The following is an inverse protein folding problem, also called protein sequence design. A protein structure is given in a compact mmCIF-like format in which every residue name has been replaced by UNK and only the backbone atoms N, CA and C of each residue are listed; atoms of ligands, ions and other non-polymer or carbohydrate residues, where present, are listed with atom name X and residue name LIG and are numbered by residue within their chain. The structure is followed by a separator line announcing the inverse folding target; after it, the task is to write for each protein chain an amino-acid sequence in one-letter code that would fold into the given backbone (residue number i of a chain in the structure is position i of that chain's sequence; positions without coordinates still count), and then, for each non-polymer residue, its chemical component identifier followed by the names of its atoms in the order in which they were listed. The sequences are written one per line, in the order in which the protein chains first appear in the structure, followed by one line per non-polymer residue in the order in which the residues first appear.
data_IF_682468941459
#
_entry.id   IF_682468941459
#
_cell.length_a   1.000
_cell.length_b   1.000
_cell.length_c   1.000
_cell.angle_alpha   90.00
_cell.angle_beta   90.00
_cell.angle_gamma   90.00
#
_symmetry.space_group_name_H-M   'P 1'
#
loop_
_entity.id
_entity.type
_entity.pdbx_description
1 polymer ?
#
# COMPACT_ATOMS: atom_id res chain seq x y z
N UNK A 1 5.74 0.18 18.30
CA UNK A 1 6.80 -0.83 17.44
C UNK A 1 6.54 -1.48 16.43
N UNK A 2 7.40 -2.23 15.11
CA UNK A 2 6.76 -2.95 14.68
C UNK A 2 6.09 -3.79 14.35
N UNK A 3 5.60 -4.70 15.48
CA UNK A 3 4.48 -5.22 15.94
C UNK A 3 2.69 -4.68 15.43
N UNK A 4 2.82 -3.35 16.05
CA UNK A 4 1.99 -2.71 15.70
C UNK A 4 1.60 -1.86 14.54
N UNK A 5 2.31 -1.86 13.83
CA UNK A 5 2.76 -1.70 12.58
C UNK A 5 2.19 -2.00 11.40
N UNK A 6 2.68 -3.62 11.73
CA UNK A 6 2.38 -5.13 10.57
C UNK A 6 0.49 -5.07 10.66
N UNK A 7 -0.23 -5.23 11.68
CA UNK A 7 -1.48 -5.15 11.57
C UNK A 7 -2.16 -4.14 10.83
N UNK A 8 -1.52 -3.24 10.74
CA UNK A 8 -1.96 -1.50 10.22
C UNK A 8 -1.59 -2.14 8.87
N UNK A 9 -0.43 -2.15 7.96
CA UNK A 9 -0.41 -2.18 6.77
C UNK A 9 -1.26 -3.68 6.34
N UNK A 10 -1.33 -4.62 6.86
CA UNK A 10 -2.04 -5.55 6.50
C UNK A 10 -3.61 -5.27 6.19
N UNK A 11 -4.09 -4.50 7.47
CA UNK A 11 -5.71 -3.57 6.63
C UNK A 11 -5.46 -2.82 5.88
N UNK A 12 -4.50 -1.95 5.60
CA UNK A 12 -4.30 -1.27 4.81
C UNK A 12 -4.51 -1.95 2.97
N UNK A 13 -3.86 -3.38 3.40
CA UNK A 13 -3.72 -4.06 2.20
C UNK A 13 -4.97 -4.93 1.81
N UNK A 14 -5.38 -5.48 3.02
CA UNK A 14 -6.90 -5.92 2.69
C UNK A 14 -7.98 -5.16 2.03
N UNK A 15 -7.97 -3.66 2.38
CA UNK A 15 -8.73 -2.66 1.75
C UNK A 15 -8.61 -2.32 0.91
N UNK A 16 -7.05 -2.24 0.34
CA UNK A 16 -6.76 -1.98 -1.33
C UNK A 16 -7.34 -2.79 -2.08
N UNK A 17 -6.87 -4.26 -1.82
CA UNK A 17 -7.15 -5.42 -2.06
C UNK A 17 -8.91 -5.82 -2.59
N UNK A 18 -9.68 -5.34 -1.23
CA UNK A 18 -11.01 -5.17 -1.45
C UNK A 18 -11.52 -3.96 -2.81
N UNK A 19 -11.09 -3.06 -2.87
CA UNK A 19 -10.99 -2.50 -3.96
C UNK A 19 -11.31 -2.48 -5.46
N UNK A 20 -10.22 -4.07 -5.78
CA UNK A 20 -10.31 -3.94 -7.15
C UNK A 20 -9.82 -5.80 -6.67
N UNK A 21 -10.88 -6.84 -6.16
CA UNK A 21 -10.39 -8.41 -6.07
C UNK A 21 -9.20 -9.15 -6.92
N UNK A 22 -9.28 -7.99 -8.24
CA UNK A 22 -8.98 -9.62 -9.57
C UNK A 22 -7.21 -8.96 -9.29
N UNK A 23 -6.59 -8.11 -8.63
CA UNK A 23 -5.60 -7.29 -8.42
C UNK A 23 -4.60 -8.72 -8.01
N UNK A 24 -3.59 -8.85 -8.25
CA UNK A 24 -2.71 -9.50 -7.83
C UNK A 24 -2.27 -9.00 -6.11
N UNK A 25 -1.26 -10.21 -5.61
CA UNK A 25 -0.69 -9.54 -4.40
C UNK A 25 0.39 -8.39 -4.20
N UNK A 26 1.29 -8.86 -5.62
CA UNK A 26 2.34 -7.93 -6.30
C UNK A 26 1.64 -6.62 -6.81
N UNK A 27 0.49 -6.59 -7.12
CA UNK A 27 -0.22 -4.99 -8.02
C UNK A 27 -1.00 -4.33 -6.24
N UNK A 28 -1.39 -5.27 -5.29
CA UNK A 28 -1.67 -4.58 -4.07
C UNK A 28 -0.38 -3.85 -4.07
N UNK A 29 0.78 -4.58 -3.75
CA UNK A 29 1.81 -4.39 -2.86
C UNK A 29 2.34 -2.81 -3.77
N UNK A 30 2.45 -2.81 -4.76
CA UNK A 30 2.93 -1.76 -5.35
C UNK A 30 2.12 -0.60 -5.75
N UNK A 31 0.75 -1.00 -5.50
CA UNK A 31 -0.40 0.22 -5.25
C UNK A 31 0.43 1.11 -3.69
N UNK A 32 0.46 0.37 -3.00
CA UNK A 32 0.56 0.65 -1.57
C UNK A 32 2.38 1.33 -1.39
N UNK A 33 3.15 0.95 -2.08
CA UNK A 33 4.81 1.75 -2.38
C UNK A 33 4.76 2.70 -3.20
N UNK A 34 3.73 2.94 -4.21
CA UNK A 34 3.59 4.01 -5.45
C UNK A 34 2.73 5.00 -4.91
N UNK A 35 2.20 5.07 -3.81
CA UNK A 35 1.04 5.96 -3.06
C UNK A 35 1.53 6.89 -1.85
N UNK A 36 2.66 6.00 -1.18
CA UNK A 36 3.21 5.97 0.23
C UNK A 36 4.18 6.95 0.16
N UNK A 37 4.61 7.93 1.25
CA UNK A 37 4.93 9.46 1.48
C UNK A 37 6.41 9.41 1.12
N UNK A 38 6.94 8.59 0.31
CA UNK A 38 8.52 8.24 0.36
C UNK A 38 8.62 8.79 -1.30
N UNK A 39 7.49 8.20 -1.91
CA UNK A 39 7.09 8.94 -3.60
C UNK A 39 8.17 8.55 -4.38
N UNK A 40 8.49 6.98 -4.24
CA UNK A 40 8.95 6.08 -5.16
C UNK A 40 10.32 6.13 -4.32
N UNK A 41 10.91 6.77 -3.64
CA UNK A 41 11.87 6.76 -3.11
C UNK A 41 12.34 5.62 -1.80
N UNK A 42 13.46 4.99 -1.88
CA UNK A 42 12.89 3.95 -0.36
C UNK A 42 14.28 4.26 -0.12
N UNK A 43 13.72 4.70 1.94
CA UNK A 43 15.02 4.68 2.49
C UNK A 43 15.03 3.19 3.56
N UNK A 44 16.45 3.16 4.33
CA UNK A 44 16.37 1.68 5.10
C UNK A 44 15.41 2.70 6.35
N UNK A 45 15.45 2.93 6.65
CA UNK A 45 14.42 3.33 8.08
C UNK A 45 13.00 3.23 7.55
N UNK A 46 12.10 3.86 6.50
CA UNK A 46 11.13 3.88 6.33
C UNK A 46 10.69 3.08 5.04
N UNK A 47 11.17 2.28 4.24
CA UNK A 47 11.25 1.95 3.13
C UNK A 47 10.15 3.22 2.10
N UNK A 48 8.99 3.11 1.32
CA UNK A 48 8.74 4.01 1.29
C UNK A 48 8.04 5.00 1.30
N UNK A 49 7.82 4.89 2.82
CA UNK A 49 7.66 5.72 3.87
C UNK A 49 5.91 5.55 4.54
N UNK A 50 5.08 6.32 4.76
CA UNK A 50 3.90 6.36 5.17
C UNK A 50 2.95 5.84 4.29
N UNK A 51 2.15 4.85 5.09
CA UNK A 51 1.38 4.37 3.59
C UNK A 51 -0.05 5.53 3.66
N UNK A 52 -0.33 6.36 2.70
CA UNK A 52 -1.55 6.82 1.87
C UNK A 52 -2.31 5.57 1.66
N UNK A 53 -3.95 4.87 2.94
CA UNK A 53 -4.90 4.20 2.36
C UNK A 53 -5.61 4.52 1.47
N UNK A 54 -5.48 6.13 1.03
CA UNK A 54 -7.13 6.58 0.55
C UNK A 54 -6.40 6.68 -0.93
N UNK A 55 -4.63 7.12 -0.98
CA UNK A 55 -4.23 7.16 -2.48
C UNK A 55 -4.06 5.65 -2.67
N UNK A 56 -3.94 4.65 -2.13
CA UNK A 56 -3.44 3.41 -2.74
C UNK A 56 -5.05 2.70 -2.87
N UNK A 57 -6.26 3.33 -2.65
CA UNK A 57 -7.46 2.17 -2.75
C UNK A 57 -8.21 3.21 -4.30
N UNK A 58 -7.59 4.60 -4.53
CA UNK A 58 -8.20 5.25 -5.60
C UNK A 58 -6.87 4.63 -6.74
N UNK A 59 -6.21 4.29 -7.04
CA UNK A 59 -5.02 3.78 -7.80
C UNK A 59 -5.65 2.32 -8.34
N UNK A 60 -5.76 1.12 -6.68
CA UNK A 60 -6.74 0.06 -7.34
C UNK A 60 -7.40 -0.54 -8.09
N UNK A 61 -8.55 0.42 -8.07
CA UNK A 61 -9.83 0.95 -8.85
C UNK A 61 -9.21 1.18 -10.51
N UNK A 62 -8.17 1.51 -10.78
CA UNK A 62 -7.50 2.27 -12.00
C UNK A 62 -7.17 1.50 -12.83
N UNK A 63 -6.28 0.50 -12.04
CA UNK A 63 -5.08 -1.00 -12.57
C UNK A 63 -6.20 -1.78 -13.33
N UNK A 64 -6.12 -2.04 -14.16
CA UNK A 64 -6.84 -3.02 -15.15
C UNK A 64 -6.69 -4.41 -14.73
#
# INVERSE_FOLDING_TARGET
GTSFAAPLVAAAAARVWSANPQLTARQVVNAIEQTASGRGTRTDELGYGVIDVTAAVALARVIP
#
